data_IF_719456093877
#
_entry.id   IF_719456093877
#
_cell.length_a   1.000
_cell.length_b   1.000
_cell.length_c   1.000
_cell.angle_alpha   90.00
_cell.angle_beta   90.00
_cell.angle_gamma   90.00
#
_symmetry.space_group_name_H-M   'P 1'
#
loop_
_entity.id
_entity.type
_entity.pdbx_description
1 polymer ?
#
# COMPACT_ATOMS: atom_id res chain seq x y z
N UNK A 1 -34.62 -9.90 2.89
CA UNK A 1 -34.30 -11.03 2.38
C UNK A 1 -33.20 -10.88 1.97
N UNK A 2 -31.92 -11.76 1.84
CA UNK A 2 -30.77 -11.20 0.88
C UNK A 2 -30.75 -11.89 -0.69
N UNK A 3 -30.09 -11.72 -1.28
CA UNK A 3 -29.79 -11.83 -2.88
C UNK A 3 -29.69 -13.54 -2.78
N UNK A 4 -29.75 -14.25 -3.58
CA UNK A 4 -29.54 -15.60 -3.59
C UNK A 4 -27.84 -14.91 -4.53
N UNK A 5 -26.88 -15.93 -3.76
CA UNK A 5 -25.44 -15.49 -4.35
C UNK A 5 -25.25 -16.77 -4.80
N UNK A 6 -24.30 -17.38 -5.76
CA UNK A 6 -23.12 -17.87 -6.17
C UNK A 6 -22.08 -17.77 -6.01
N UNK A 7 -21.25 -18.54 -4.85
CA UNK A 7 -19.95 -18.58 -4.53
C UNK A 7 -19.14 -19.28 -5.25
N UNK A 8 -18.17 -19.03 -6.10
CA UNK A 8 -17.17 -20.09 -6.59
C UNK A 8 -15.74 -19.41 -6.06
N UNK A 9 -15.08 -20.29 -5.72
CA UNK A 9 -13.73 -20.26 -4.96
C UNK A 9 -12.54 -21.26 -6.25
N UNK A 10 -11.90 -20.44 -6.10
CA UNK A 10 -10.73 -21.12 -7.31
C UNK A 10 -9.11 -20.51 -7.21
N UNK A 11 -7.95 -21.00 -6.96
CA UNK A 11 -6.86 -20.52 -7.37
C UNK A 11 -6.09 -20.39 -8.55
N UNK A 12 -7.03 -20.70 -9.48
CA UNK A 12 -6.81 -20.29 -10.63
C UNK A 12 -8.17 -19.35 -11.21
N UNK A 13 -7.86 -18.31 -11.51
CA UNK A 13 -8.39 -16.89 -12.32
C UNK A 13 -8.36 -18.01 -13.98
N UNK A 14 -9.93 -17.66 -14.46
CA UNK A 14 -9.71 -17.87 -15.94
C UNK A 14 -9.96 -16.21 -16.29
N UNK A 15 -9.64 -16.32 -17.73
CA UNK A 15 -9.22 -14.93 -18.55
C UNK A 15 -10.98 -14.11 -18.05
N UNK A 16 -11.76 -14.55 -17.98
CA UNK A 16 -12.88 -14.02 -18.08
C UNK A 16 -13.23 -13.35 -16.30
N UNK A 17 -13.24 -14.24 -15.65
CA UNK A 17 -13.15 -14.26 -14.06
C UNK A 17 -11.93 -12.69 -13.87
N UNK A 18 -10.93 -12.77 -14.12
CA UNK A 18 -10.08 -12.05 -14.56
C UNK A 18 -10.55 -10.58 -14.58
N UNK A 19 -11.09 -10.35 -15.75
CA UNK A 19 -11.82 -9.13 -17.06
C UNK A 19 -12.71 -8.49 -15.72
N UNK A 20 -13.33 -9.72 -15.35
CA UNK A 20 -14.87 -9.48 -14.32
C UNK A 20 -14.44 -8.84 -13.03
N UNK A 21 -13.26 -9.13 -12.26
CA UNK A 21 -12.49 -8.66 -11.20
C UNK A 21 -11.72 -7.49 -11.82
N UNK A 22 -11.13 -7.10 -12.98
CA UNK A 22 -10.46 -5.72 -13.42
C UNK A 22 -11.67 -4.81 -13.41
N UNK A 23 -12.94 -4.92 -13.89
CA UNK A 23 -13.88 -4.52 -14.28
C UNK A 23 -14.20 -3.54 -12.82
N UNK A 24 -14.99 -4.67 -11.63
CA UNK A 24 -15.36 -4.61 -10.36
C UNK A 24 -14.31 -3.63 -9.73
N UNK A 25 -12.83 -3.83 -9.45
CA UNK A 25 -12.29 -3.43 -8.96
C UNK A 25 -12.21 -1.63 -9.48
N UNK A 26 -12.06 -1.47 -10.71
CA UNK A 26 -12.00 -0.19 -11.54
C UNK A 26 -12.93 0.51 -11.07
N UNK A 27 -14.17 -0.05 -10.86
CA UNK A 27 -15.67 0.52 -10.67
C UNK A 27 -15.46 0.86 -9.39
N UNK A 28 -15.02 0.30 -8.45
CA UNK A 28 -15.05 0.81 -6.82
C UNK A 28 -13.93 2.08 -6.87
N UNK A 29 -13.18 1.46 -7.13
CA UNK A 29 -12.25 2.82 -6.84
C UNK A 29 -12.43 4.17 -7.72
N UNK A 30 -12.77 3.98 -8.83
CA UNK A 30 -13.56 5.70 -9.01
C UNK A 30 -14.01 5.85 -8.41
N UNK A 31 -15.17 4.41 -7.80
CA UNK A 31 -16.76 5.49 -6.85
C UNK A 31 -16.48 5.68 -5.55
N UNK A 32 -15.13 4.76 -5.07
CA UNK A 32 -14.09 5.40 -3.92
C UNK A 32 -13.47 6.55 -3.80
N UNK A 33 -12.64 6.62 -4.44
CA UNK A 33 -11.70 7.80 -4.04
C UNK A 33 -10.44 6.60 -4.29
N UNK A 34 -10.59 5.92 -4.44
CA UNK A 34 -9.42 4.48 -3.46
C UNK A 34 -8.00 3.80 -4.78
N UNK A 35 -7.08 3.41 -4.21
CA UNK A 35 -6.13 3.02 -4.95
C UNK A 35 -5.65 1.80 -4.32
N UNK A 36 -6.42 0.95 -3.68
CA UNK A 36 -6.30 -0.26 -3.54
C UNK A 36 -6.14 -1.49 -4.63
N UNK A 37 -5.04 -2.29 -4.78
CA UNK A 37 -5.58 -3.09 -5.60
C UNK A 37 -5.84 -4.82 -5.51
N UNK A 38 -6.37 -5.60 -6.57
CA UNK A 38 -6.49 -6.90 -6.08
C UNK A 38 -5.55 -7.70 -7.02
N UNK A 39 -5.32 -8.93 -5.86
CA UNK A 39 -4.17 -9.73 -6.91
C UNK A 39 -4.35 -10.60 -7.93
N UNK A 40 -5.09 -10.28 -9.02
CA UNK A 40 -5.19 -10.90 -10.12
C UNK A 40 -4.85 -12.25 -10.72
N UNK A 41 -3.30 -11.63 -10.50
CA UNK A 41 -1.81 -11.86 -11.23
C UNK A 41 -1.25 -12.53 -10.58
N UNK A 42 -1.63 -12.95 -9.28
CA UNK A 42 -0.48 -13.89 -8.08
C UNK A 42 -0.76 -15.20 -8.28
N UNK A 43 0.12 -16.14 -8.46
CA UNK A 43 -0.52 -17.32 -8.12
C UNK A 43 -0.21 -17.87 -7.01
N UNK A 44 -1.15 -18.90 -7.07
CA UNK A 44 -1.41 -19.49 -5.42
C UNK A 44 -2.35 -19.13 -4.71
N UNK A 45 -2.80 -17.99 -4.67
CA UNK A 45 -4.28 -17.06 -4.26
C UNK A 45 -5.39 -17.65 -4.25
N UNK A 46 -6.06 -18.12 -2.88
CA UNK A 46 -7.39 -18.63 -3.18
C UNK A 46 -8.27 -17.44 -3.24
N UNK A 47 -9.20 -17.09 -4.28
CA UNK A 47 -10.32 -16.39 -4.71
C UNK A 47 -11.38 -16.67 -4.46
N UNK A 48 -12.55 -16.01 -4.08
CA UNK A 48 -13.47 -16.00 -3.49
C UNK A 48 -14.58 -15.31 -4.66
N UNK A 49 -15.48 -15.48 -5.24
CA UNK A 49 -16.00 -14.84 -5.83
C UNK A 49 -17.39 -14.67 -5.92
N UNK A 50 -18.22 -13.74 -5.86
CA UNK A 50 -19.79 -13.71 -5.60
C UNK A 50 -20.66 -13.37 -6.49
N UNK A 51 -21.59 -13.91 -6.99
CA UNK A 51 -22.25 -13.96 -8.49
C UNK A 51 -23.79 -13.64 -8.23
N UNK A 52 -24.44 -12.74 -8.64
CA UNK A 52 -25.97 -12.85 -8.26
C UNK A 52 -26.37 -13.15 -9.94
N UNK A 53 -27.96 -13.69 -9.49
CA UNK A 53 -28.58 -14.75 -10.36
C UNK A 53 -28.32 -14.47 -11.55
N UNK A 54 -28.18 -13.63 -12.10
CA UNK A 54 -28.23 -12.69 -13.71
C UNK A 54 -26.38 -13.17 -13.91
N UNK A 55 -25.55 -13.26 -13.44
CA UNK A 55 -24.21 -13.55 -13.78
C UNK A 55 -23.59 -12.70 -13.74
N UNK A 56 -24.18 -11.54 -13.12
CA UNK A 56 -22.85 -10.38 -12.10
C UNK A 56 -21.95 -10.76 -11.24
N UNK A 57 -21.08 -9.85 -11.15
CA UNK A 57 -20.02 -10.48 -10.45
C UNK A 57 -20.38 -9.44 -9.59
N UNK A 58 -20.88 -9.63 -8.13
CA UNK A 58 -21.44 -8.39 -7.07
C UNK A 58 -20.14 -8.11 -6.05
N UNK A 59 -19.03 -9.43 -5.87
CA UNK A 59 -17.83 -9.23 -5.05
C UNK A 59 -16.80 -10.14 -5.28
N UNK A 60 -15.89 -9.82 -4.74
CA UNK A 60 -14.39 -10.54 -5.10
C UNK A 60 -13.86 -10.47 -3.44
N UNK A 61 -13.31 -11.41 -3.40
CA UNK A 61 -12.20 -11.55 -1.91
C UNK A 61 -11.06 -12.49 -2.26
N UNK A 62 -9.96 -11.94 -1.88
CA UNK A 62 -8.75 -13.33 -2.07
C UNK A 62 -8.11 -12.88 -0.51
N UNK A 63 -7.47 -14.09 0.17
CA UNK A 63 -6.46 -14.52 1.06
C UNK A 63 -5.08 -14.07 0.86
N UNK A 64 -4.16 -13.72 0.89
CA UNK A 64 -3.05 -13.39 0.34
C UNK A 64 -2.13 -13.68 1.71
N UNK A 65 -1.18 -15.03 1.65
CA UNK A 65 -0.35 -15.16 2.89
C UNK A 65 0.40 -14.17 3.05
N UNK A 66 0.30 -13.79 4.51
CA UNK A 66 1.25 -12.66 5.17
C UNK A 66 2.06 -13.27 5.98
N UNK A 67 1.56 -13.78 7.14
CA UNK A 67 2.85 -14.45 8.29
C UNK A 67 1.89 -15.80 8.46
N UNK A 68 2.94 -16.92 9.68
CA UNK A 68 2.39 -18.28 9.92
C UNK A 68 0.55 -18.21 10.04
N UNK A 69 -0.05 -17.13 11.00
CA UNK A 69 -1.20 -17.79 11.08
C UNK A 69 -1.90 -16.21 10.97
N UNK A 70 -1.52 -15.18 9.91
CA UNK A 70 -2.07 -13.84 9.44
C UNK A 70 -2.22 -13.97 7.47
N UNK A 71 -3.32 -13.62 7.21
CA UNK A 71 -3.35 -13.24 5.91
C UNK A 71 -3.85 -11.85 6.00
N UNK A 72 -3.52 -11.42 4.47
CA UNK A 72 -4.15 -10.65 3.75
C UNK A 72 -5.41 -10.36 3.45
N UNK A 73 -6.51 -9.97 3.40
CA UNK A 73 -7.53 -9.76 2.82
C UNK A 73 -8.01 -8.72 1.91
N UNK A 74 -7.60 -8.72 0.62
CA UNK A 74 -8.19 -8.39 -0.06
C UNK A 74 -9.15 -8.14 -0.83
N UNK A 75 -10.59 -7.28 -0.59
CA UNK A 75 -12.17 -7.50 -1.05
C UNK A 75 -12.72 -6.26 -1.49
N UNK A 76 -13.59 -6.71 -2.61
CA UNK A 76 -14.06 -5.43 -3.41
C UNK A 76 -15.57 -5.83 -3.33
N UNK A 77 -16.44 -5.11 -3.12
CA UNK A 77 -17.64 -5.09 -3.92
C UNK A 77 -18.30 -3.95 -4.33
N UNK A 78 -19.12 -4.24 -6.00
CA UNK A 78 -19.86 -3.45 -6.07
C UNK A 78 -20.76 -2.78 -5.11
N UNK A 79 -20.53 -1.31 -5.54
CA UNK A 79 -21.31 0.07 -4.73
C UNK A 79 -22.77 -0.80 -4.37
N UNK A 80 -23.56 -0.52 -5.64
CA UNK A 80 -24.96 -0.85 -5.82
C UNK A 80 -25.30 -2.27 -5.26
N UNK A 81 -24.55 -3.38 -4.44
CA UNK A 81 -24.89 -4.24 -4.18
C UNK A 81 -24.11 -4.66 -2.64
N UNK A 82 -23.50 -3.31 -2.45
CA UNK A 82 -23.38 -3.44 -0.98
C UNK A 82 -24.24 -3.25 -0.06
N UNK A 83 -24.21 -3.82 1.45
CA UNK A 83 -25.21 -3.71 2.33
C UNK A 83 -26.14 -5.22 2.29
N UNK A 84 -25.71 -5.95 0.94
CA UNK A 84 -26.60 -6.77 0.84
C UNK A 84 -25.99 -7.96 1.27
N UNK A 85 -24.93 -8.60 2.04
CA UNK A 85 -24.13 -9.63 2.83
C UNK A 85 -23.34 -10.17 1.76
N UNK A 86 -23.05 -9.77 0.55
CA UNK A 86 -22.22 -10.37 -0.41
C UNK A 86 -20.66 -10.61 0.37
N UNK A 87 -20.07 -9.34 0.58
CA UNK A 87 -18.78 -9.59 1.46
C UNK A 87 -18.69 -10.69 2.66
N UNK A 88 -19.79 -10.69 3.88
CA UNK A 88 -20.56 -11.52 4.81
C UNK A 88 -20.31 -12.88 4.37
N UNK A 89 -20.59 -13.22 3.36
CA UNK A 89 -20.93 -14.36 2.77
C UNK A 89 -19.12 -15.27 1.70
N UNK A 90 -18.52 -14.09 1.30
CA UNK A 90 -17.63 -14.35 0.60
C UNK A 90 -16.23 -14.72 2.02
N UNK A 91 -16.60 -13.53 3.47
CA UNK A 91 -15.56 -13.76 4.44
C UNK A 91 -15.97 -15.11 5.17
N UNK A 92 -17.25 -15.21 5.33
CA UNK A 92 -18.01 -17.02 5.78
C UNK A 92 -16.99 -17.72 5.33
N UNK A 93 -17.05 -17.97 4.28
CA UNK A 93 -16.60 -19.13 3.09
C UNK A 93 -14.91 -19.18 3.22
N UNK A 94 -14.22 -18.30 3.20
CA UNK A 94 -13.06 -18.03 3.51
C UNK A 94 -12.73 -18.35 4.83
N UNK A 95 -12.99 -17.72 5.94
CA UNK A 95 -12.81 -18.27 7.21
C UNK A 95 -13.02 -19.85 7.49
N UNK A 96 -14.19 -20.26 6.61
CA UNK A 96 -14.50 -22.17 6.83
C UNK A 96 -13.17 -22.50 6.24
N UNK A 97 -12.04 -21.90 5.63
CA UNK A 97 -11.50 -22.88 4.85
C UNK A 97 -9.71 -22.76 6.19
N UNK A 98 -9.99 -21.25 6.59
CA UNK A 98 -8.49 -21.10 7.30
C UNK A 98 -9.45 -20.25 8.67
N UNK A 99 -9.89 -21.47 9.57
CA UNK A 99 -10.46 -21.30 10.45
C UNK A 99 -10.04 -20.71 11.92
N UNK A 100 -8.18 -21.00 11.54
CA UNK A 100 -7.53 -20.22 12.84
C UNK A 100 -6.47 -19.08 12.46
N UNK A 101 -6.94 -18.25 11.33
CA UNK A 101 -6.08 -17.28 10.58
C UNK A 101 -6.18 -16.20 11.11
N UNK A 102 -5.76 -15.42 11.38
CA UNK A 102 -6.41 -13.60 11.81
C UNK A 102 -6.17 -13.60 10.30
N UNK A 103 -6.82 -11.65 10.39
CA UNK A 103 -6.73 -10.74 8.93
C UNK A 103 -6.59 -9.57 9.01
N UNK A 104 -5.69 -9.53 7.82
CA UNK A 104 -5.46 -8.02 7.72
C UNK A 104 -6.34 -7.70 6.68
N UNK A 105 -6.30 -5.92 7.03
CA UNK A 105 -7.55 -5.56 6.04
C UNK A 105 -6.63 -4.22 5.43
N UNK A 106 -5.74 -4.28 4.48
CA UNK A 106 -5.27 -2.67 3.95
C UNK A 106 -6.65 -2.03 3.61
N UNK A 107 -6.89 -0.76 3.94
CA UNK A 107 -7.76 0.38 3.86
C UNK A 107 -7.73 1.52 3.64
N UNK A 108 -8.25 2.18 2.99
CA UNK A 108 -8.43 3.79 3.04
C UNK A 108 -9.33 4.38 3.86
N UNK A 109 -8.91 5.10 4.37
CA UNK A 109 -9.87 6.37 5.53
C UNK A 109 -10.84 7.06 4.55
N UNK A 110 -10.61 7.45 3.30
CA UNK A 110 -11.85 7.95 2.47
C UNK A 110 -12.87 6.79 2.01
N UNK A 111 -13.12 5.88 2.86
CA UNK A 111 -13.85 4.88 2.35
C UNK A 111 -14.62 4.72 3.30
N UNK A 112 -15.69 5.22 3.60
CA UNK A 112 -16.70 5.47 4.99
C UNK A 112 -17.36 3.85 5.31
N UNK A 113 -17.40 2.93 4.40
CA UNK A 113 -18.58 1.68 3.90
C UNK A 113 -17.25 0.95 4.29
N UNK A 114 -16.69 1.17 4.21
CA UNK A 114 -15.42 -0.14 4.81
C UNK A 114 -14.88 0.13 5.84
N UNK A 115 -14.93 1.37 6.38
CA UNK A 115 -14.60 1.63 8.03
C UNK A 115 -15.91 1.30 8.68
N UNK A 116 -17.06 1.06 8.24
CA UNK A 116 -18.39 0.61 9.06
C UNK A 116 -17.91 -0.79 9.15
N UNK A 117 -17.94 -1.69 7.92
CA UNK A 117 -17.76 -3.19 7.68
C UNK A 117 -17.13 -3.28 8.82
N UNK A 118 -15.50 -2.97 8.88
CA UNK A 118 -14.52 -3.38 9.81
C UNK A 118 -14.75 -2.72 11.32
N UNK A 119 -15.84 -1.99 11.18
CA UNK A 119 -16.23 -1.74 13.14
C UNK A 119 -17.34 -2.89 13.71
N UNK A 120 -18.22 -3.26 12.28
CA UNK A 120 -19.07 -4.42 12.55
C UNK A 120 -17.97 -5.68 12.69
N UNK A 121 -17.58 -5.73 12.70
CA UNK A 121 -16.14 -7.34 12.42
C UNK A 121 -15.24 -6.95 13.80
N UNK A 122 -15.24 -6.08 14.58
CA UNK A 122 -15.01 -5.65 15.95
C UNK A 122 -13.46 -5.71 15.51
N UNK A 123 -12.57 -5.27 14.20
CA UNK A 123 -11.32 -5.07 13.73
C UNK A 123 -10.50 -3.72 14.27
N UNK A 124 -9.66 -4.31 14.83
CA UNK A 124 -8.96 -2.85 15.07
C UNK A 124 -7.54 -2.56 13.93
N UNK A 125 -7.66 -1.47 14.71
CA UNK A 125 -6.55 -1.04 13.83
C UNK A 125 -5.07 -1.13 14.46
N UNK A 126 -4.39 -1.47 13.77
CA UNK A 126 -2.88 -1.96 13.72
C UNK A 126 -1.85 -0.77 13.59
N UNK A 127 -2.28 -0.30 12.40
CA UNK A 127 -0.88 0.62 11.75
C UNK A 127 -1.96 1.56 10.71
N UNK A 128 -0.87 2.86 10.74
CA UNK A 128 -1.44 3.37 9.62
C UNK A 128 0.11 3.76 8.81
N UNK A 129 -0.33 3.70 7.50
CA UNK A 129 0.44 4.38 6.87
C UNK A 129 -0.02 5.59 5.75
N UNK A 130 0.99 6.72 5.60
CA UNK A 130 0.78 8.26 4.93
C UNK A 130 1.31 7.74 3.80
N UNK A 131 1.15 8.22 2.78
CA UNK A 131 1.35 7.89 1.07
C UNK A 131 1.38 9.37 0.83
N UNK A 132 3.17 10.23 0.15
CA UNK A 132 3.17 11.13 0.36
C UNK A 132 3.69 11.38 -1.41
N UNK A 133 3.89 12.11 -1.45
CA UNK A 133 4.50 12.54 -2.67
C UNK A 133 4.88 14.14 -2.38
N UNK A 134 6.22 14.31 -3.46
CA UNK A 134 6.36 15.68 -3.50
C UNK A 134 7.07 16.50 -4.62
N UNK A 135 7.07 17.00 -5.21
CA UNK A 135 8.10 17.39 -6.50
C UNK A 135 9.38 17.53 -6.20
N UNK A 136 10.40 17.06 -6.86
CA UNK A 136 12.03 17.31 -6.35
C UNK A 136 12.32 18.59 -7.54
N UNK A 137 11.86 19.06 -8.26
CA UNK A 137 11.96 20.43 -9.01
C UNK A 137 11.79 21.51 -8.28
N UNK A 138 10.81 21.58 -7.10
CA UNK A 138 10.88 22.75 -6.28
C UNK A 138 12.06 23.23 -4.84
N UNK A 139 12.44 21.99 -4.83
CA UNK A 139 13.94 21.91 -4.10
C UNK A 139 15.00 22.76 -4.65
N UNK A 140 15.54 24.06 -4.24
CA UNK A 140 16.68 24.31 -4.81
C UNK A 140 17.89 23.51 -4.38
N UNK A 141 18.81 24.20 -5.65
CA UNK A 141 19.95 22.97 -5.47
C UNK A 141 20.89 23.54 -4.40
N UNK A 142 20.34 24.83 -3.44
CA UNK A 142 21.50 25.34 -2.91
C UNK A 142 21.07 25.85 -1.15
N UNK A 143 19.95 24.72 -0.66
CA UNK A 143 19.34 24.93 0.17
C UNK A 143 19.90 23.89 1.42
N UNK A 144 20.79 23.33 0.90
CA UNK A 144 21.82 22.49 2.28
C UNK A 144 22.72 22.66 3.42
N UNK A 145 22.37 24.20 3.13
CA UNK A 145 23.46 24.62 4.27
C UNK A 145 22.44 25.88 5.16
N UNK A 146 21.01 26.16 4.52
CA UNK A 146 20.58 27.24 5.52
C UNK A 146 18.87 26.60 6.30
N UNK A 147 18.72 25.44 6.27
CA UNK A 147 17.96 24.71 7.18
C UNK A 147 18.60 23.99 8.36
N UNK A 148 19.86 23.76 8.55
CA UNK A 148 20.37 22.70 9.91
C UNK A 148 21.00 24.05 10.84
N UNK A 149 20.09 24.09 12.06
CA UNK A 149 20.86 25.17 12.68
C UNK A 149 22.07 24.84 13.88
N UNK A 150 22.11 23.55 13.38
CA UNK A 150 23.85 22.91 14.44
C UNK A 150 24.87 22.62 13.19
N UNK A 151 25.93 22.90 14.02
CA UNK A 151 26.87 22.99 12.94
C UNK A 151 27.47 21.56 12.42
N UNK A 152 26.71 20.14 12.63
CA UNK A 152 27.41 19.05 12.31
C UNK A 152 27.26 18.76 11.53
N UNK A 153 28.49 18.25 10.46
CA UNK A 153 28.62 18.01 9.04
C UNK A 153 28.29 16.80 8.79
N UNK A 154 26.72 16.79 8.30
CA UNK A 154 26.19 16.17 7.61
C UNK A 154 26.67 15.56 6.17
N UNK A 155 26.68 14.00 5.69
CA UNK A 155 26.76 13.72 4.64
C UNK A 155 25.99 12.55 4.31
N UNK A 156 25.73 12.60 2.88
CA UNK A 156 24.92 11.36 2.30
C UNK A 156 25.67 10.87 1.09
N UNK A 157 25.66 9.39 1.72
CA UNK A 157 26.71 9.00 0.68
C UNK A 157 25.59 7.72 0.00
N UNK A 158 25.74 7.54 -1.65
CA UNK A 158 25.09 6.23 -1.98
C UNK A 158 26.07 5.10 -1.92
N UNK A 159 25.17 4.10 -0.87
CA UNK A 159 25.90 2.90 -0.34
C UNK A 159 26.06 1.67 -1.71
N UNK A 160 25.19 1.42 -2.43
CA UNK A 160 24.44 0.50 -3.52
C UNK A 160 23.78 1.10 -4.12
N UNK A 161 23.30 0.49 -5.63
CA UNK A 161 22.43 0.58 -6.27
C UNK A 161 21.24 1.69 -5.41
N UNK A 162 20.07 1.49 -5.32
CA UNK A 162 19.14 2.47 -4.46
C UNK A 162 19.56 2.49 -3.10
N UNK A 163 20.61 2.05 -2.36
CA UNK A 163 20.87 2.50 -1.15
C UNK A 163 21.27 3.60 -0.67
N UNK A 164 21.19 4.65 0.42
CA UNK A 164 21.79 5.47 0.63
C UNK A 164 22.06 5.86 1.93
N UNK A 165 23.02 6.50 2.46
CA UNK A 165 23.74 6.45 3.93
C UNK A 165 23.95 7.83 4.38
N UNK A 166 23.12 7.87 5.36
CA UNK A 166 23.31 9.06 6.32
C UNK A 166 24.42 9.37 7.36
N UNK A 167 25.44 10.26 6.99
CA UNK A 167 26.75 10.30 8.22
C UNK A 167 26.75 11.66 8.57
N UNK A 168 27.05 11.59 10.24
CA UNK A 168 27.12 12.75 11.09
C UNK A 168 28.61 12.83 11.45
N UNK A 169 29.74 13.54 11.39
CA UNK A 169 30.98 13.75 11.54
C UNK A 169 31.61 11.99 11.28
N UNK A 170 31.42 11.54 9.91
CA UNK A 170 31.47 10.31 9.82
C UNK A 170 31.18 8.99 10.48
N UNK A 171 30.51 9.20 10.97
CA UNK A 171 29.27 8.24 11.90
C UNK A 171 28.23 7.72 11.37
N UNK A 172 27.52 6.81 10.70
CA UNK A 172 26.33 6.37 10.45
C UNK A 172 25.52 6.65 11.24
N UNK A 173 24.29 7.18 10.39
CA UNK A 173 22.97 7.76 11.62
C UNK A 173 21.95 7.45 10.89
N UNK A 174 21.87 7.04 9.76
CA UNK A 174 20.98 6.56 9.21
C UNK A 174 20.91 5.94 7.70
N UNK A 175 19.83 5.61 7.03
CA UNK A 175 19.54 5.09 5.67
C UNK A 175 18.27 5.23 5.31
N UNK A 176 18.21 5.02 4.31
CA UNK A 176 16.76 5.09 3.06
C UNK A 176 17.07 4.01 1.41
N UNK A 177 16.07 3.86 1.39
CA UNK A 177 15.92 3.16 -0.12
C UNK A 177 15.33 4.26 -1.41
N UNK A 178 15.73 4.41 -2.32
CA UNK A 178 15.38 4.85 -3.54
C UNK A 178 15.55 4.43 -4.93
N UNK A 179 14.37 4.18 -5.17
CA UNK A 179 14.05 2.87 -6.16
C UNK A 179 13.45 3.35 -7.30
N UNK A 180 13.64 3.89 -8.10
CA UNK A 180 12.83 4.23 -9.61
C UNK A 180 11.85 3.69 -10.25
N UNK A 181 11.30 4.36 -9.91
CA UNK A 181 9.54 3.93 -10.44
C UNK A 181 9.42 4.30 -11.75
N UNK A 182 9.98 5.38 -12.95
CA UNK A 182 9.60 5.59 -13.82
C UNK A 182 11.32 6.36 -14.09
N UNK A 183 11.38 7.02 -15.27
CA UNK A 183 12.32 8.05 -15.72
C UNK A 183 12.92 9.09 -14.62
N UNK A 184 11.42 9.75 -14.56
CA UNK A 184 10.85 11.02 -13.46
C UNK A 184 10.90 10.73 -11.90
N UNK A 185 10.52 9.63 -11.60
CA UNK A 185 9.93 9.35 -10.72
C UNK A 185 10.72 8.15 -10.11
N UNK A 186 10.79 8.12 -8.35
CA UNK A 186 11.86 7.64 -7.63
C UNK A 186 10.63 7.38 -6.36
N UNK A 187 10.59 6.22 -6.15
CA UNK A 187 9.77 6.03 -4.53
C UNK A 187 11.28 5.89 -3.91
N UNK A 188 10.73 6.37 -2.18
CA UNK A 188 11.10 6.40 -1.03
C UNK A 188 10.63 5.88 -0.21
N UNK A 189 11.57 4.72 0.12
CA UNK A 189 10.85 3.73 1.61
C UNK A 189 12.58 3.31 2.18
N UNK A 190 11.73 2.65 3.69
CA UNK A 190 13.09 2.16 4.64
C UNK A 190 13.87 3.87 5.33
N UNK A 191 12.99 4.97 5.01
CA UNK A 191 13.73 5.92 5.32
C UNK A 191 13.85 5.87 7.30
N UNK A 192 14.94 5.32 7.52
CA UNK A 192 15.24 5.06 9.10
C UNK A 192 16.51 5.84 9.56
N UNK A 193 16.20 6.32 10.52
CA UNK A 193 17.17 6.88 11.53
C UNK A 193 17.49 6.10 12.78
N UNK A 194 18.77 5.59 12.55
CA UNK A 194 19.65 5.12 13.85
C UNK A 194 18.77 5.43 15.20
N UNK A 195 18.46 4.68 16.50
CA UNK A 195 17.41 5.01 17.56
C UNK A 195 18.38 6.03 18.26
N UNK A 196 19.70 6.05 18.31
CA UNK A 196 20.70 6.98 19.05
C UNK A 196 19.97 8.32 18.66
N UNK A 197 19.79 8.59 17.39
CA UNK A 197 19.82 9.85 16.83
C UNK A 197 18.43 10.10 16.57
N UNK A 198 17.59 9.35 16.80
CA UNK A 198 15.93 9.78 16.96
C UNK A 198 15.97 11.24 17.72
N UNK A 199 14.44 12.16 16.95
CA UNK A 199 14.12 13.07 17.54
C UNK A 199 14.97 14.16 17.66
N UNK A 200 16.50 14.51 17.02
CA UNK A 200 17.13 15.39 16.94
C UNK A 200 16.87 15.86 15.63
N UNK A 201 16.51 16.03 14.78
CA UNK A 201 16.42 16.55 13.66
C UNK A 201 17.00 15.94 12.23
N UNK A 202 17.60 14.49 12.54
CA UNK A 202 18.72 14.07 11.78
C UNK A 202 17.55 13.14 10.95
N UNK A 203 16.27 12.83 10.63
CA UNK A 203 15.97 12.32 9.84
C UNK A 203 15.45 13.65 8.44
N UNK A 204 15.39 14.75 9.14
CA UNK A 204 14.92 16.28 8.37
C UNK A 204 16.38 16.76 7.58
N UNK A 205 17.14 16.48 8.34
CA UNK A 205 18.45 16.64 8.06
C UNK A 205 18.78 15.46 6.64
N UNK A 206 18.21 14.35 6.48
CA UNK A 206 18.59 13.50 5.69
C UNK A 206 17.55 13.92 4.26
N UNK A 207 16.29 14.06 4.20
CA UNK A 207 15.54 14.29 3.53
C UNK A 207 15.80 15.70 3.03
N UNK A 208 16.56 16.69 3.33
CA UNK A 208 17.24 17.44 3.08
C UNK A 208 18.29 17.62 2.06
N UNK A 209 19.18 16.84 2.28
CA UNK A 209 20.09 16.40 1.14
C UNK A 209 19.75 15.20 0.26
N UNK A 210 19.24 14.12 0.88
CA UNK A 210 18.83 13.41 -0.25
C UNK A 210 17.90 13.82 -1.33
N UNK A 211 16.18 14.82 -1.20
CA UNK A 211 16.24 15.04 -2.02
C UNK A 211 16.16 16.38 -3.22
N UNK A 212 17.14 16.85 -3.25
CA UNK A 212 18.19 17.49 -4.12
C UNK A 212 19.43 16.75 -4.53
N UNK A 213 19.55 15.73 -4.10
CA UNK A 213 20.65 14.55 -4.68
C UNK A 213 19.67 13.71 -5.58
N UNK A 214 18.88 13.15 -5.65
CA UNK A 214 17.90 12.86 -6.53
C UNK A 214 17.47 13.91 -7.51
N UNK A 215 17.00 14.92 -7.06
CA UNK A 215 16.99 15.44 -8.48
C UNK A 215 17.71 16.04 -9.59
N UNK A 216 19.15 16.11 -8.78
CA UNK A 216 20.41 15.70 -9.44
C UNK A 216 20.78 14.95 -10.39
N UNK A 217 20.29 13.52 -10.07
CA UNK A 217 20.12 12.38 -10.60
C UNK A 217 18.77 12.08 -11.44
N UNK A 218 18.48 13.52 -12.03
CA UNK A 218 17.35 13.63 -13.24
C UNK A 218 15.67 13.23 -12.59
N UNK A 219 15.28 12.77 -11.07
CA UNK A 219 14.53 12.47 -10.72
C UNK A 219 13.42 13.75 -11.18
N UNK A 220 11.97 14.13 -11.01
CA UNK A 220 11.35 15.15 -11.19
C UNK A 220 10.35 14.94 -9.84
N UNK A 221 10.04 14.01 -9.37
CA UNK A 221 9.01 13.76 -8.38
C UNK A 221 9.68 12.38 -7.39
N UNK A 222 9.35 12.47 -6.14
CA UNK A 222 9.24 11.64 -5.33
C UNK A 222 7.72 10.89 -4.75
N UNK A 223 7.51 9.47 -5.43
CA UNK A 223 6.08 9.24 -4.78
C UNK A 223 6.32 7.91 -4.61
N UNK A 224 5.77 7.13 -4.05
CA UNK A 224 5.03 5.71 -3.98
C UNK A 224 4.99 4.61 -5.32
N UNK A 225 5.26 3.72 -5.69
CA UNK A 225 5.06 3.15 -6.43
C UNK A 225 3.63 2.42 -6.26
N UNK A 226 3.14 2.99 -7.02
CA UNK A 226 1.84 2.37 -7.66
C UNK A 226 1.66 0.74 -8.10
N UNK A 227 2.30 0.27 -8.00
CA UNK A 227 2.34 -1.29 -8.02
C UNK A 227 2.26 -2.04 -7.04
N UNK A 228 2.71 -1.27 -5.76
CA UNK A 228 2.62 -1.64 -4.34
C UNK A 228 1.96 -0.95 -3.50
N UNK A 229 0.93 -0.94 -3.59
CA UNK A 229 -0.07 0.33 -2.72
C UNK A 229 -1.53 -0.86 -3.17
#
# INVERSE_FOLDING_TARGET
MYPKLYINSTNLLTQKQQQEIAELTTFCRHHDGIDLSYPSEEEDLTHFLAYLPDGHLAACLALIPYEDDLMECSAFTHPDDRQQGCFSRLLEEALSRHPDTDLLFAVSENCPDTLKTLKALDAEKDSEEHIMECSLSSYPHNTASNGLRNHHPFSITRTSGTEYALSCSGVLCGFASAEPVSADTVCLHHVEIVPEYRNRGYGTAFLLLLLPALSKEGFQKAAPDKKTS
#
